data_IF_950045996346
#
_entry.id   IF_950045996346
#
_cell.length_a   1.000
_cell.length_b   1.000
_cell.length_c   1.000
_cell.angle_alpha   90.00
_cell.angle_beta   90.00
_cell.angle_gamma   90.00
#
_symmetry.space_group_name_H-M   'P 1'
#
loop_
_entity.id
_entity.type
_entity.pdbx_description
1 polymer ?
#
# COMPACT_ATOMS: atom_id res chain seq x y z
N UNK A 1 4.74 21.60 -5.74
CA UNK A 1 4.31 22.55 -4.26
C UNK A 1 4.50 20.92 -3.61
N UNK A 2 4.39 21.39 -2.04
CA UNK A 2 4.46 20.61 -1.09
C UNK A 2 3.13 20.56 0.09
N UNK A 3 2.35 19.45 0.21
CA UNK A 3 1.39 19.44 1.13
C UNK A 3 1.66 18.38 2.11
N UNK A 4 1.46 18.72 2.71
CA UNK A 4 1.78 17.79 4.85
C UNK A 4 0.75 17.77 4.91
N UNK A 5 -0.10 16.34 4.96
CA UNK A 5 -1.39 15.73 5.70
C UNK A 5 -1.48 14.40 5.85
N UNK A 6 -2.64 14.29 6.67
CA UNK A 6 -2.63 12.90 7.02
C UNK A 6 -3.59 11.97 6.00
N UNK A 7 -3.00 11.42 5.65
CA UNK A 7 -4.44 10.18 4.37
C UNK A 7 -5.97 9.94 4.92
N UNK A 8 -5.72 9.91 6.35
CA UNK A 8 -7.09 9.95 7.16
C UNK A 8 -8.19 11.36 7.09
N UNK A 9 -7.23 12.41 6.40
CA UNK A 9 -7.99 13.73 6.89
C UNK A 9 -8.56 13.94 4.84
N UNK A 10 -9.96 13.31 4.78
CA UNK A 10 -10.36 13.12 3.44
C UNK A 10 -10.83 14.48 3.06
N UNK A 11 -10.92 15.46 4.24
CA UNK A 11 -11.15 16.81 3.67
C UNK A 11 -9.98 17.48 3.36
N UNK A 12 -8.79 17.83 4.20
CA UNK A 12 -7.66 17.91 3.43
C UNK A 12 -7.54 17.32 2.15
N UNK A 13 -7.31 16.16 1.65
CA UNK A 13 -7.12 15.52 0.67
C UNK A 13 -7.99 16.20 -0.41
N UNK A 14 -9.23 16.48 -0.31
CA UNK A 14 -10.21 16.61 -1.34
C UNK A 14 -9.99 18.33 -1.42
N UNK A 15 -9.42 18.96 -0.73
CA UNK A 15 -9.18 20.45 -0.88
C UNK A 15 -7.81 21.09 -1.42
N UNK A 16 -6.81 19.27 -1.36
CA UNK A 16 -5.46 19.64 -1.80
C UNK A 16 -5.51 19.01 -3.20
N UNK A 17 -6.29 18.13 -3.40
CA UNK A 17 -6.56 17.60 -5.12
C UNK A 17 -7.09 19.00 -5.88
N UNK A 18 -8.30 19.62 -5.69
CA UNK A 18 -9.16 20.59 -6.19
C UNK A 18 -8.16 21.76 -6.58
N UNK A 19 -7.56 22.35 -5.50
CA UNK A 19 -6.69 23.06 -5.60
C UNK A 19 -5.08 22.82 -6.79
N UNK A 20 -4.68 21.84 -6.58
CA UNK A 20 -3.23 21.06 -7.42
C UNK A 20 -4.14 20.91 -9.04
N UNK A 21 -5.53 20.12 -9.08
CA UNK A 21 -5.92 19.89 -9.89
C UNK A 21 -5.23 18.50 -10.94
N UNK A 22 -4.81 17.42 -9.96
CA UNK A 22 -3.74 16.33 -11.16
C UNK A 22 -4.41 16.11 -11.51
N UNK A 23 -3.91 15.27 -12.90
CA UNK A 23 -4.40 14.56 -13.99
C UNK A 23 -3.87 13.33 -13.42
N UNK A 24 -3.00 12.50 -12.61
CA UNK A 24 -2.58 11.18 -12.26
C UNK A 24 -2.27 11.68 -10.80
N UNK A 25 -3.17 10.24 -10.02
CA UNK A 25 -2.68 10.34 -8.64
C UNK A 25 -2.15 8.56 -8.81
N UNK A 26 -0.71 9.11 -7.90
CA UNK A 26 -0.02 7.78 -7.26
C UNK A 26 -0.36 7.64 -5.66
N UNK A 27 -1.35 6.84 -5.42
CA UNK A 27 -1.27 6.51 -3.74
C UNK A 27 -0.43 5.54 -2.98
N UNK A 28 0.86 5.91 -2.52
CA UNK A 28 1.52 5.43 -1.84
C UNK A 28 1.68 5.70 -0.51
N UNK A 29 0.70 6.02 0.10
CA UNK A 29 0.38 6.24 1.43
C UNK A 29 -0.13 5.35 2.34
N UNK A 30 1.21 4.99 3.57
CA UNK A 30 0.73 3.46 3.85
C UNK A 30 1.23 3.80 5.42
N UNK A 31 0.71 3.13 6.54
CA UNK A 31 1.62 1.98 7.72
C UNK A 31 1.72 0.71 6.74
N UNK A 32 3.58 1.15 6.44
CA UNK A 32 4.49 -0.53 5.70
C UNK A 32 4.67 -1.59 6.58
N UNK A 33 4.45 -1.30 7.90
CA UNK A 33 5.68 -2.32 8.89
C UNK A 33 4.87 -3.38 9.48
N UNK A 34 4.89 -4.69 9.07
CA UNK A 34 3.60 -5.68 9.68
C UNK A 34 4.92 -5.84 11.30
N UNK A 35 5.09 -5.80 11.97
CA UNK A 35 5.66 -5.64 13.00
C UNK A 35 4.73 -4.36 13.75
N UNK A 36 4.62 -3.17 13.44
CA UNK A 36 3.66 -2.17 14.00
C UNK A 36 2.39 -2.28 13.84
N UNK A 37 1.95 -2.92 13.13
CA UNK A 37 0.79 -3.31 12.99
C UNK A 37 -0.09 -4.06 14.03
N UNK A 38 1.02 -4.98 14.76
CA UNK A 38 0.57 -5.76 15.68
C UNK A 38 0.79 -4.66 17.42
N UNK A 39 1.35 -3.86 16.85
CA UNK A 39 1.47 -3.01 18.22
C UNK A 39 0.22 -1.83 18.84
N UNK A 40 0.04 -1.23 17.32
CA UNK A 40 -1.65 -0.43 17.15
C UNK A 40 -2.17 -0.90 15.76
N UNK A 41 -3.17 -1.80 16.27
CA UNK A 41 -3.95 -2.66 14.44
C UNK A 41 -4.96 -1.87 14.13
N UNK A 42 -5.74 -0.93 15.21
CA UNK A 42 -6.93 0.45 14.76
C UNK A 42 -5.93 1.63 14.03
N UNK A 43 -4.96 1.81 13.92
CA UNK A 43 -4.02 3.08 13.43
C UNK A 43 -3.89 2.11 11.73
N UNK A 44 -3.34 1.34 11.84
CA UNK A 44 -2.82 0.32 10.98
C UNK A 44 -4.18 0.05 9.47
N UNK A 45 -5.23 -0.34 10.14
CA UNK A 45 -6.86 -0.24 9.82
C UNK A 45 -6.87 1.28 9.12
N UNK A 46 -7.24 1.99 9.84
CA UNK A 46 -6.91 3.40 9.56
C UNK A 46 -6.25 3.86 8.54
N UNK A 47 -5.48 3.98 8.05
CA UNK A 47 -4.27 5.08 7.48
C UNK A 47 -4.66 3.96 6.36
N UNK A 48 -4.29 2.18 6.21
CA UNK A 48 -4.50 1.87 5.49
C UNK A 48 -5.70 1.33 4.25
N UNK A 49 -6.65 1.03 5.05
CA UNK A 49 -7.89 1.01 4.36
C UNK A 49 -9.02 1.91 4.13
N UNK A 50 -8.89 2.57 5.35
CA UNK A 50 -9.56 3.84 5.53
C UNK A 50 -8.99 5.23 4.75
N UNK A 51 -7.95 5.54 4.79
CA UNK A 51 -6.96 6.42 3.90
C UNK A 51 -7.10 6.12 2.31
N UNK A 52 -6.97 4.40 1.77
CA UNK A 52 -7.31 4.78 0.48
C UNK A 52 -9.19 4.50 0.34
N UNK A 53 -9.49 4.58 0.76
CA UNK A 53 -11.30 5.08 1.04
C UNK A 53 -11.28 6.74 0.26
N UNK A 54 -10.45 6.93 1.61
CA UNK A 54 -10.27 8.32 1.28
C UNK A 54 -9.65 9.08 0.24
N UNK A 55 -8.76 8.46 -0.40
CA UNK A 55 -7.92 9.02 -1.13
C UNK A 55 -8.75 8.89 -2.96
N UNK A 56 -10.15 7.71 -3.01
CA UNK A 56 -10.62 7.25 -4.04
C UNK A 56 -11.72 8.01 -4.14
N UNK A 57 -12.80 8.35 -2.46
CA UNK A 57 -13.20 9.86 -2.57
C UNK A 57 -12.95 10.84 -3.32
N UNK A 58 -11.93 10.77 -3.00
CA UNK A 58 -11.04 12.25 -3.09
C UNK A 58 -10.98 12.74 -4.93
N UNK A 59 -10.19 11.44 -5.52
CA UNK A 59 -10.76 11.12 -6.53
C UNK A 59 -12.04 11.24 -7.37
N UNK A 60 -12.50 10.50 -6.89
CA UNK A 60 -13.92 10.72 -7.01
C UNK A 60 -14.65 12.17 -7.74
N UNK A 61 -14.26 13.03 -6.83
CA UNK A 61 -15.14 14.49 -6.78
C UNK A 61 -14.00 15.28 -7.63
N UNK A 62 -12.59 14.96 -7.78
CA UNK A 62 -11.69 15.73 -8.40
C UNK A 62 -11.91 15.49 -9.74
N UNK A 63 -12.90 16.92 -10.78
CA UNK A 63 -12.85 16.18 -12.40
C UNK A 63 -11.74 15.87 -13.36
N UNK A 64 -10.31 16.55 -12.97
CA UNK A 64 -9.37 16.51 -13.50
C UNK A 64 -8.69 15.76 -13.31
N UNK A 65 -8.85 14.52 -12.55
CA UNK A 65 -7.81 13.41 -12.22
C UNK A 65 -8.35 12.29 -13.47
N UNK A 66 -7.76 11.53 -14.17
CA UNK A 66 -7.74 10.93 -15.55
C UNK A 66 -7.94 9.55 -15.11
N UNK A 67 -6.39 9.39 -13.51
CA UNK A 67 -5.71 8.49 -13.88
C UNK A 67 -5.42 8.14 -12.23
N UNK A 68 -6.00 6.52 -11.34
CA UNK A 68 -5.27 6.84 -10.10
C UNK A 68 -4.70 5.22 -10.25
N UNK A 69 -3.68 4.58 -9.72
CA UNK A 69 -2.76 3.78 -9.43
C UNK A 69 -2.58 3.93 -7.88
N UNK A 70 -3.29 2.68 -6.94
CA UNK A 70 -3.28 2.57 -5.40
C UNK A 70 -1.90 1.58 -5.25
N UNK A 71 -1.13 1.60 -4.63
CA UNK A 71 0.29 0.84 -4.28
C UNK A 71 -0.42 0.01 -3.13
N UNK A 72 -0.57 -1.38 -3.37
CA UNK A 72 -1.23 -1.97 -2.52
C UNK A 72 0.29 -3.36 -1.59
N UNK A 73 0.25 -4.70 -1.80
CA UNK A 73 0.98 -5.55 -1.50
C UNK A 73 0.98 -6.98 -1.79
N UNK A 74 1.68 -7.70 -2.17
CA UNK A 74 1.74 -9.08 -2.22
C UNK A 74 0.67 -9.75 -0.53
N UNK A 75 1.29 -9.40 0.41
CA UNK A 75 0.45 -9.17 1.36
C UNK A 75 -1.28 -9.11 1.60
N UNK A 76 -1.57 -8.51 0.69
CA UNK A 76 -3.09 -8.72 0.77
C UNK A 76 -3.65 -9.83 0.05
N UNK A 77 -2.82 -10.78 -0.70
CA UNK A 77 -3.26 -12.42 -0.26
C UNK A 77 -3.46 -12.99 1.06
N UNK A 78 -4.21 -14.08 1.00
CA UNK A 78 -3.95 -14.95 1.86
C UNK A 78 -2.71 -16.08 1.66
N UNK A 79 -2.03 -16.31 2.60
CA UNK A 79 -1.03 -17.12 2.60
C UNK A 79 -1.27 -18.38 2.32
N UNK A 80 -1.40 -18.86 1.47
CA UNK A 80 -1.93 -20.28 1.82
C UNK A 80 -0.36 -21.44 1.35
N UNK A 81 0.57 -20.86 1.20
CA UNK A 81 2.07 -21.22 1.28
C UNK A 81 2.14 -22.50 0.57
N UNK A 82 0.92 -22.46 -0.73
CA UNK A 82 1.47 -23.25 -2.40
C UNK A 82 2.69 -23.00 -2.94
N UNK A 83 3.05 -23.72 -3.92
CA UNK A 83 4.36 -23.85 -4.62
C UNK A 83 4.39 -22.93 -6.02
N UNK A 84 3.17 -22.11 -6.37
CA UNK A 84 3.13 -21.84 -7.16
C UNK A 84 2.92 -20.29 -7.19
N UNK A 85 3.34 -19.35 -7.76
CA UNK A 85 2.83 -17.86 -7.78
C UNK A 85 1.29 -17.69 -7.86
N UNK A 86 1.17 -16.68 -6.86
CA UNK A 86 -0.51 -15.78 -6.67
C UNK A 86 -0.74 -15.06 -7.79
N UNK A 87 -2.12 -15.30 -8.54
CA UNK A 87 -2.79 -14.40 -9.33
C UNK A 87 -3.32 -13.77 -8.43
N UNK A 88 -4.01 -12.33 -9.98
CA UNK A 88 -4.47 -11.41 -9.26
C UNK A 88 -5.93 -11.95 -8.27
N UNK A 89 -6.69 -13.03 -8.93
CA UNK A 89 -8.10 -14.09 -8.57
C UNK A 89 -7.99 -14.51 -7.31
N UNK A 90 -7.00 -15.02 -7.18
CA UNK A 90 -6.56 -15.94 -5.56
C UNK A 90 -7.07 -14.73 -4.16
N UNK A 91 -7.52 -15.88 -3.37
CA UNK A 91 -8.33 -15.25 -1.93
C UNK A 91 -7.34 -14.04 -1.53
N UNK A 92 -7.71 -12.82 -1.19
CA UNK A 92 -7.59 -11.74 -0.44
C UNK A 92 -7.66 -12.11 0.75
N UNK A 93 -7.07 -11.67 1.72
CA UNK A 93 -7.25 -11.10 3.08
C UNK A 93 -6.05 -12.20 4.10
N UNK A 94 -4.61 -11.74 4.89
CA UNK A 94 -3.49 -12.16 5.51
C UNK A 94 -4.46 -12.00 6.48
N UNK A 95 -3.33 -12.80 7.34
CA UNK A 95 -3.51 -13.01 8.86
C UNK A 95 -3.00 -12.07 9.86
N UNK A 96 -2.18 -11.22 10.20
CA UNK A 96 -2.02 -10.30 10.57
C UNK A 96 -2.56 -9.26 10.18
N UNK A 97 -2.73 -7.77 11.30
CA UNK A 97 -3.79 -6.28 11.19
C UNK A 97 -3.58 -6.17 9.57
N UNK A 98 -1.53 -5.20 9.48
CA UNK A 98 -1.27 -5.46 8.37
C UNK A 98 -2.02 -5.94 6.60
N UNK A 99 -1.21 -7.31 6.47
CA UNK A 99 -1.96 -7.88 5.56
C UNK A 99 -3.09 -7.70 5.07
N UNK A 100 -4.43 -7.69 6.21
CA UNK A 100 -5.74 -7.63 6.52
C UNK A 100 -5.97 -6.18 5.81
N UNK A 101 -5.31 -5.14 6.57
CA UNK A 101 -5.62 -3.76 5.88
C UNK A 101 -5.56 -3.70 4.16
N UNK A 102 -4.66 -4.47 3.78
CA UNK A 102 -4.04 -4.40 2.12
C UNK A 102 -4.80 -5.01 1.74
N UNK A 103 -5.46 -6.60 2.32
CA UNK A 103 -6.98 -6.97 1.61
C UNK A 103 -7.92 -6.21 1.55
N UNK A 104 -8.40 -5.73 2.62
CA UNK A 104 -9.26 -4.21 2.70
C UNK A 104 -8.98 -3.33 1.91
N UNK A 105 -8.27 -2.74 1.08
CA UNK A 105 -7.48 -1.74 0.64
C UNK A 105 -7.97 -1.75 -1.19
N UNK A 106 -7.58 -3.48 -1.05
CA UNK A 106 -7.60 -3.95 -2.66
C UNK A 106 -9.51 -4.35 -3.20
N UNK A 107 -9.74 -4.48 -1.67
CA UNK A 107 -11.63 -4.78 -1.69
C UNK A 107 -12.33 -3.30 -2.09
N UNK A 108 -12.19 -2.73 -1.19
CA UNK A 108 -12.10 -1.00 -1.45
C UNK A 108 -11.87 -0.62 -2.79
N UNK A 109 -10.80 -0.45 -3.29
CA UNK A 109 -10.43 -0.02 -4.58
C UNK A 109 -11.13 -0.59 -5.87
N UNK A 110 -11.33 -2.01 -5.57
CA UNK A 110 -11.84 -2.99 -6.62
C UNK A 110 -13.63 -2.56 -6.41
N UNK A 111 -14.46 -2.31 -5.07
CA UNK A 111 -15.83 -1.60 -5.10
C UNK A 111 -15.81 -0.33 -5.94
N UNK A 112 -14.65 0.64 -5.76
CA UNK A 112 -15.02 1.91 -6.49
C UNK A 112 -14.86 1.75 -8.15
N UNK A 113 -13.80 1.08 -8.35
CA UNK A 113 -13.23 0.33 -9.62
C UNK A 113 -14.89 0.43 -10.80
N UNK A 114 -15.57 -1.29 -10.04
CA UNK A 114 -16.59 -1.20 -10.18
C UNK A 114 -17.86 -0.40 -10.32
N UNK A 115 -18.08 0.58 -9.24
CA UNK A 115 -19.28 1.11 -9.28
C UNK A 115 -19.09 2.85 -9.50
N UNK A 116 -18.03 3.26 -9.46
CA UNK A 116 -17.52 4.84 -10.00
C UNK A 116 -17.01 4.82 -11.57
N UNK A 117 -15.96 4.13 -10.82
CA UNK A 117 -14.77 4.07 -12.08
C UNK A 117 -14.68 3.20 -13.63
N UNK A 118 -15.87 2.29 -13.64
CA UNK A 118 -16.06 1.84 -14.70
C UNK A 118 -16.26 2.38 -15.99
N UNK A 119 -16.58 3.44 -16.08
CA UNK A 119 -17.47 4.16 -17.22
C UNK A 119 -16.07 4.50 -17.92
N UNK A 120 -15.67 4.05 -19.18
CA UNK A 120 -14.75 4.32 -19.84
C UNK A 120 -14.42 5.76 -20.36
N UNK A 121 -16.22 6.56 -20.70
CA UNK A 121 -16.19 8.05 -21.25
C UNK A 121 -15.43 9.18 -20.38
N UNK A 122 -16.43 8.49 -18.74
CA UNK A 122 -16.30 9.65 -18.19
C UNK A 122 -15.71 9.55 -16.83
N UNK A 123 -15.07 8.37 -16.46
CA UNK A 123 -14.49 8.22 -14.74
C UNK A 123 -13.13 7.83 -15.09
N UNK A 124 -12.21 8.17 -13.59
CA UNK A 124 -10.84 7.98 -14.15
C UNK A 124 -10.63 6.43 -13.97
N UNK A 125 -9.25 6.21 -15.11
CA UNK A 125 -8.66 4.85 -14.91
C UNK A 125 -8.45 4.49 -12.99
N UNK A 126 -8.54 3.37 -12.88
CA UNK A 126 -7.96 2.88 -11.46
C UNK A 126 -7.58 1.59 -11.61
N UNK A 127 -6.68 1.42 -11.01
CA UNK A 127 -5.28 -0.10 -10.77
C UNK A 127 -4.80 -0.04 -9.41
N UNK A 128 -4.78 -1.28 -9.04
CA UNK A 128 -4.05 -1.52 -8.02
C UNK A 128 -2.79 -1.90 -8.36
N UNK A 129 -1.70 -2.37 -7.77
CA UNK A 129 -0.32 -2.99 -7.76
C UNK A 129 0.36 -3.79 -6.54
N UNK A 130 0.56 -4.58 -6.12
CA UNK A 130 0.88 -5.78 -5.51
C UNK A 130 2.20 -6.04 -5.40
N UNK A 131 3.06 -4.94 -5.38
CA UNK A 131 4.48 -5.60 -5.27
C UNK A 131 4.80 -6.03 -3.79
N UNK A 132 5.66 -7.17 -4.29
CA UNK A 132 6.48 -8.22 -2.96
C UNK A 132 7.35 -6.92 -2.16
N UNK A 133 8.52 -7.75 -2.14
CA UNK A 133 9.68 -6.69 -0.76
C UNK A 133 10.60 -5.73 -2.24
N UNK A 134 10.22 -4.69 -2.04
CA UNK A 134 10.53 -3.49 -2.67
C UNK A 134 11.96 -3.22 -1.90
N UNK A 135 12.99 -2.89 -2.74
CA UNK A 135 14.48 -2.58 -2.24
C UNK A 135 15.20 -1.22 -2.58
N UNK A 136 15.44 -0.28 -2.57
CA UNK A 136 15.66 0.76 -2.61
C UNK A 136 16.61 1.94 -1.69
N UNK A 137 17.02 2.96 -2.14
CA UNK A 137 18.07 3.68 -1.24
C UNK A 137 17.28 5.01 -0.42
N UNK A 138 17.41 4.65 0.94
CA UNK A 138 16.82 5.46 1.43
C UNK A 138 15.74 4.86 2.55
N UNK A 139 15.61 3.94 2.57
CA UNK A 139 14.82 3.01 3.59
C UNK A 139 15.90 2.22 4.82
N UNK A 140 15.49 2.98 5.81
CA UNK A 140 16.38 2.81 6.97
C UNK A 140 14.83 1.87 8.24
N UNK A 141 14.15 1.59 7.76
CA UNK A 141 13.00 1.22 8.66
C UNK A 141 13.16 -0.38 9.98
N UNK A 142 13.36 -0.23 10.73
CA UNK A 142 13.33 -1.47 11.73
C UNK A 142 12.82 -2.62 10.88
N UNK A 143 13.57 -4.01 11.42
CA UNK A 143 12.65 -5.04 11.02
C UNK A 143 12.68 -5.04 9.84
N UNK A 144 13.42 -4.75 8.70
CA UNK A 144 13.88 -4.95 7.29
C UNK A 144 14.68 -5.61 7.11
N UNK A 145 15.31 -6.52 6.66
CA UNK A 145 16.00 -7.56 6.00
C UNK A 145 17.19 -6.60 5.60
N UNK A 146 17.51 -5.66 4.71
CA UNK A 146 18.58 -5.12 4.38
C UNK A 146 18.65 -4.09 4.79
N UNK A 147 17.82 -3.25 5.56
CA UNK A 147 18.81 -2.13 6.51
C UNK A 147 18.91 -2.67 7.79
N UNK A 148 18.72 -4.03 8.43
CA UNK A 148 18.98 -4.40 9.54
C UNK A 148 20.49 -4.97 9.05
N UNK A 149 20.53 -5.51 8.25
CA UNK A 149 21.98 -6.17 7.12
C UNK A 149 22.84 -5.20 7.50
N UNK A 150 22.51 -4.11 7.20
CA UNK A 150 23.39 -3.03 6.72
C UNK A 150 23.60 -1.96 7.83
N UNK A 151 22.85 -1.87 9.04
CA UNK A 151 23.11 -1.59 10.28
C UNK A 151 24.16 -2.85 10.63
N UNK A 152 23.99 -4.15 11.07
CA UNK A 152 24.90 -4.91 11.52
C UNK A 152 26.29 -5.25 10.86
N UNK A 153 26.20 -4.64 9.93
CA UNK A 153 27.28 -4.99 9.42
C UNK A 153 28.48 -3.73 9.29
N UNK A 154 27.61 -2.43 9.54
CA UNK A 154 28.31 -0.83 9.93
C UNK A 154 29.11 -0.85 10.88
N UNK A 155 28.55 -1.75 11.93
CA UNK A 155 28.88 -1.90 13.50
C UNK A 155 29.54 -2.79 13.99
N UNK A 156 29.93 -3.57 13.01
CA UNK A 156 30.81 -5.43 13.22
C UNK A 156 30.18 -6.14 13.42
N UNK A 157 29.06 -5.86 13.44
CA UNK A 157 27.96 -7.05 14.42
C UNK A 157 27.52 -7.96 13.29
N UNK A 158 27.35 -9.34 14.05
CA UNK A 158 27.00 -10.78 13.22
C UNK A 158 25.22 -10.11 12.97
N UNK A 159 24.46 -10.58 11.57
CA UNK A 159 23.21 -10.60 11.25
C UNK A 159 22.50 -11.49 11.70
N UNK A 160 21.39 -10.84 12.43
CA UNK A 160 20.20 -12.19 12.94
C UNK A 160 19.50 -12.53 11.69
N UNK A 161 19.14 -13.41 11.75
CA UNK A 161 17.78 -14.01 10.52
C UNK A 161 17.00 -14.49 11.19
N UNK A 162 15.63 -14.06 11.42
CA UNK A 162 14.49 -14.67 12.37
C UNK A 162 13.82 -15.63 11.44
N UNK A 163 14.16 -15.66 9.88
CA UNK A 163 13.34 -16.23 9.48
C UNK A 163 14.42 -17.02 8.23
N UNK A 164 14.97 -17.72 8.41
CA UNK A 164 16.12 -18.24 7.32
C UNK A 164 16.25 -19.30 5.90
N UNK A 165 15.03 -19.93 6.28
CA UNK A 165 13.83 -20.41 5.24
C UNK A 165 12.97 -19.97 4.16
N UNK A 166 13.07 -18.24 5.18
CA UNK A 166 11.95 -17.63 3.78
C UNK A 166 12.50 -17.18 2.83
N UNK A 167 10.98 -17.48 1.65
CA UNK A 167 11.67 -16.78 0.66
C UNK A 167 10.84 -15.46 0.45
N UNK A 168 10.97 -14.72 -0.57
CA UNK A 168 10.35 -13.43 -1.17
C UNK A 168 10.53 -12.84 -2.38
N UNK A 169 9.69 -12.68 -2.85
CA UNK A 169 10.22 -11.81 -4.35
C UNK A 169 10.92 -10.48 -3.97
N UNK A 170 11.78 -10.67 -4.50
CA UNK A 170 12.17 -8.64 -4.59
C UNK A 170 12.50 -8.60 -6.17
N UNK A 171 12.14 -7.22 -5.56
CA UNK A 171 12.52 -6.13 -7.06
C UNK A 171 13.06 -4.64 -6.39
N UNK A 172 13.87 -4.32 -7.19
CA UNK A 172 14.46 -2.49 -7.12
C UNK A 172 12.88 -1.72 -7.68
N UNK A 173 13.35 -0.42 -7.32
CA UNK A 173 12.45 0.49 -7.56
C UNK A 173 12.95 0.70 -8.68
#
# INVERSE_FOLDING_TARGET
RDYRGDVRDRKALVEAMWEFKPEIVFHLAAQALVRASYDNPADTIEVNAMGTLNVLEAVRVTPSVEAVVSITSDKAYRNDEWVWGYRETDHLGGYDPYSASKGCAEIIAHSYFKSFFGDPVNAPYCATTRAGNVIGGGDWAADRIVPDCARAWSEGREVEIRSPHATRPWQHV
#
